data_IF_438120080241
#
_entry.id   IF_438120080241
#
_cell.length_a   1.000
_cell.length_b   1.000
_cell.length_c   1.000
_cell.angle_alpha   90.00
_cell.angle_beta   90.00
_cell.angle_gamma   90.00
#
_symmetry.space_group_name_H-M   'P 1'
#
loop_
_entity.id
_entity.type
_entity.pdbx_description
1 polymer ?
#
# COMPACT_ATOMS: atom_id res chain seq x y z
N UNK A 1 36.67 -0.29 -12.55
CA UNK A 1 35.16 -0.15 -13.74
C UNK A 1 34.49 0.23 -12.94
N UNK A 2 33.69 1.32 -13.33
CA UNK A 2 32.70 1.43 -12.92
C UNK A 2 31.26 0.62 -12.60
N UNK A 3 29.97 0.91 -11.88
CA UNK A 3 28.67 0.21 -11.88
C UNK A 3 28.27 0.22 -13.31
N UNK A 4 27.64 -0.53 -14.53
CA UNK A 4 26.85 -0.07 -15.74
C UNK A 4 25.71 0.38 -14.83
N UNK A 5 25.39 0.84 -16.08
CA UNK A 5 24.07 1.98 -15.93
C UNK A 5 22.73 1.47 -15.88
N UNK A 6 22.12 0.20 -16.00
CA UNK A 6 21.58 -0.39 -15.77
C UNK A 6 21.54 -1.08 -14.32
N UNK A 7 22.46 -0.64 -12.97
CA UNK A 7 22.35 -1.14 -11.74
C UNK A 7 23.25 0.38 -10.89
N UNK A 8 22.82 1.20 -11.43
CA UNK A 8 23.13 2.63 -10.39
C UNK A 8 22.47 2.54 -9.18
N UNK A 9 21.18 2.15 -9.68
CA UNK A 9 20.34 1.74 -8.05
C UNK A 9 20.57 0.82 -7.11
N UNK A 10 21.62 -0.12 -7.66
CA UNK A 10 22.11 -1.17 -6.61
C UNK A 10 22.42 -0.39 -5.05
N UNK A 11 23.33 1.15 -5.48
CA UNK A 11 24.14 1.37 -4.27
C UNK A 11 22.81 1.64 -3.07
N UNK A 12 21.62 1.45 -3.07
CA UNK A 12 21.25 1.99 -2.05
C UNK A 12 20.57 0.64 -1.61
N UNK A 13 21.04 -0.86 -1.55
CA UNK A 13 20.58 -1.93 -1.54
C UNK A 13 21.22 -2.37 0.21
N UNK A 14 22.32 -1.61 0.53
CA UNK A 14 22.20 -2.17 1.74
C UNK A 14 22.37 -0.51 2.71
N UNK A 15 22.01 0.69 2.40
CA UNK A 15 21.41 1.89 3.15
C UNK A 15 19.70 2.25 3.13
N UNK A 16 19.58 1.60 4.49
CA UNK A 16 18.53 1.86 4.52
C UNK A 16 17.66 3.08 4.67
N UNK A 17 18.70 4.18 5.25
CA UNK A 17 17.93 5.56 5.04
C UNK A 17 17.91 6.54 3.44
N UNK A 18 18.41 5.71 2.60
CA UNK A 18 18.50 6.35 1.69
C UNK A 18 17.29 5.41 0.79
N UNK A 19 17.67 4.06 0.92
CA UNK A 19 16.42 3.28 0.35
C UNK A 19 15.15 4.26 0.42
N UNK A 20 14.56 4.48 1.96
CA UNK A 20 13.87 5.03 2.56
C UNK A 20 13.72 5.99 2.22
N UNK A 21 14.60 7.20 1.72
CA UNK A 21 14.47 8.74 0.78
C UNK A 21 13.90 7.93 -0.16
N UNK A 22 14.49 7.34 -1.33
CA UNK A 22 14.10 6.99 -2.68
C UNK A 22 12.34 6.78 -2.60
N UNK A 23 11.98 5.45 -1.58
CA UNK A 23 10.82 5.23 -1.75
C UNK A 23 9.63 6.63 -1.61
N UNK A 24 10.11 7.28 -0.33
CA UNK A 24 9.61 8.62 -0.25
C UNK A 24 9.44 9.59 -1.43
N UNK A 25 10.36 9.84 -2.18
CA UNK A 25 10.50 10.07 -3.25
C UNK A 25 8.99 9.83 -4.51
N UNK A 26 9.79 8.59 -4.99
CA UNK A 26 8.51 7.73 -5.44
C UNK A 26 7.51 8.05 -4.92
N UNK A 27 6.82 7.84 -3.92
CA UNK A 27 5.79 7.74 -3.12
C UNK A 27 5.10 9.68 -3.61
N UNK A 28 5.99 10.19 -3.16
CA UNK A 28 6.07 11.89 -3.77
C UNK A 28 5.64 12.06 -5.12
N UNK A 29 6.55 11.52 -6.38
CA UNK A 29 6.02 11.73 -7.66
C UNK A 29 4.82 10.84 -7.78
N UNK A 30 4.54 9.57 -7.23
CA UNK A 30 2.65 9.10 -7.31
C UNK A 30 1.53 9.98 -7.28
N UNK A 31 2.14 10.46 -6.24
CA UNK A 31 0.82 11.58 -5.50
C UNK A 31 0.64 12.70 -6.18
N UNK A 32 1.93 13.51 -6.13
CA UNK A 32 2.32 14.46 -7.19
C UNK A 32 1.37 14.47 -8.68
N UNK A 33 1.63 13.42 -9.98
CA UNK A 33 1.14 12.96 -10.42
C UNK A 33 -0.31 12.36 -10.37
N UNK A 34 -0.89 12.08 -9.54
CA UNK A 34 -2.10 11.69 -9.34
C UNK A 34 -2.88 13.43 -9.17
N UNK A 35 -2.29 13.76 -8.26
CA UNK A 35 -2.79 15.32 -8.05
C UNK A 35 -2.85 16.40 -9.62
N UNK A 36 -1.49 16.00 -9.89
CA UNK A 36 -1.41 16.73 -11.45
C UNK A 36 -2.29 16.40 -12.35
N UNK A 37 -3.32 15.04 -12.34
CA UNK A 37 -3.87 14.48 -12.78
C UNK A 37 -5.19 14.59 -12.79
N UNK A 38 -5.59 14.90 -11.28
CA UNK A 38 -6.74 15.53 -11.24
C UNK A 38 -7.03 17.31 -11.61
N UNK A 39 -5.84 17.75 -11.39
CA UNK A 39 -5.89 19.39 -11.07
C UNK A 39 -6.04 19.85 -13.00
N UNK A 40 -5.17 18.84 -13.95
CA UNK A 40 -5.12 18.98 -15.09
C UNK A 40 -6.46 18.40 -15.59
N UNK A 41 -7.33 17.33 -15.20
CA UNK A 41 -8.46 17.39 -15.06
C UNK A 41 -9.63 18.29 -14.95
N UNK A 42 -9.73 18.74 -13.99
CA UNK A 42 -10.15 19.78 -13.12
C UNK A 42 -9.66 21.05 -13.89
N UNK A 43 -8.57 21.65 -14.48
CA UNK A 43 -8.40 22.52 -15.07
C UNK A 43 -9.01 23.12 -16.61
N UNK A 44 -9.13 21.63 -17.06
CA UNK A 44 -10.11 21.85 -18.18
C UNK A 44 -11.24 21.82 -17.93
N UNK A 45 -11.58 21.48 -16.75
CA UNK A 45 -13.43 21.44 -16.47
C UNK A 45 -13.69 22.84 -15.58
N UNK A 46 -14.86 23.40 -16.24
CA UNK A 46 -15.29 24.88 -15.55
C UNK A 46 -15.99 24.69 -14.48
N UNK A 47 -15.31 25.06 -13.26
CA UNK A 47 -16.26 26.18 -12.29
C UNK A 47 -15.34 26.79 -11.56
N UNK A 48 -14.62 28.24 -12.45
CA UNK A 48 -14.30 29.42 -11.66
C UNK A 48 -13.19 29.73 -10.54
N UNK A 49 -12.44 29.01 -9.82
CA UNK A 49 -10.82 29.92 -9.73
C UNK A 49 -9.87 28.94 -8.28
N UNK A 50 -9.14 28.29 -8.10
CA UNK A 50 -8.18 28.70 -7.46
C UNK A 50 -6.20 28.76 -7.01
N UNK A 51 -5.70 29.59 -7.48
CA UNK A 51 -4.08 29.56 -8.05
C UNK A 51 -3.10 29.73 -7.11
N UNK A 52 -2.84 29.74 -5.55
CA UNK A 52 -1.83 29.97 -4.98
C UNK A 52 -1.39 28.90 -4.10
N UNK A 53 -1.08 27.88 -3.80
CA UNK A 53 -0.29 26.90 -3.32
C UNK A 53 -0.45 25.58 -3.13
N UNK A 54 0.86 24.73 -3.60
CA UNK A 54 0.84 23.12 -3.43
C UNK A 54 2.21 22.81 -3.13
N UNK A 55 2.19 21.29 -2.48
CA UNK A 55 2.79 21.14 -1.48
C UNK A 55 4.45 20.15 -1.93
N UNK A 56 5.40 20.40 -3.34
CA UNK A 56 6.14 19.32 -3.10
C UNK A 56 7.67 20.19 -3.13
N UNK A 57 7.58 20.48 -1.63
CA UNK A 57 8.74 21.39 -0.90
C UNK A 57 9.32 20.58 0.31
N UNK A 58 8.65 19.05 0.48
CA UNK A 58 9.20 18.67 1.52
C UNK A 58 9.33 17.35 0.99
N UNK A 59 11.07 16.65 1.23
CA UNK A 59 11.53 15.37 1.38
C UNK A 59 12.98 15.35 1.33
N UNK A 60 13.29 16.59 1.86
CA UNK A 60 14.83 16.71 1.96
C UNK A 60 15.50 15.65 3.05
N UNK A 61 14.78 15.96 4.24
CA UNK A 61 15.05 15.27 5.32
C UNK A 61 15.94 14.21 5.75
N UNK A 62 15.04 13.14 5.28
CA UNK A 62 15.72 11.90 5.51
C UNK A 62 16.88 11.58 4.65
N UNK A 63 17.08 11.98 3.32
CA UNK A 63 18.42 12.05 2.75
C UNK A 63 19.58 12.38 3.31
N UNK A 64 19.43 13.50 3.50
CA UNK A 64 20.28 14.19 4.99
C UNK A 64 21.22 13.61 5.96
N UNK A 65 19.91 12.99 6.54
CA UNK A 65 20.31 12.77 7.85
C UNK A 65 19.92 10.79 7.58
N UNK A 66 20.82 10.07 7.14
CA UNK A 66 20.36 8.89 6.62
C UNK A 66 21.04 7.88 6.98
N UNK A 67 22.44 8.40 8.45
CA UNK A 67 22.87 7.57 9.09
C UNK A 67 22.14 7.75 10.85
N UNK A 68 20.95 7.12 10.53
CA UNK A 68 20.77 7.12 12.18
C UNK A 68 20.72 5.69 12.78
N UNK A 69 21.07 6.00 14.05
CA UNK A 69 21.18 4.58 15.24
C UNK A 69 20.11 3.51 14.93
N UNK A 70 18.57 3.97 14.77
CA UNK A 70 17.79 2.95 14.40
C UNK A 70 17.69 2.24 13.10
N UNK A 71 18.67 2.31 12.45
CA UNK A 71 19.59 1.46 11.27
C UNK A 71 20.41 0.68 11.25
N UNK A 72 21.32 0.98 12.51
CA UNK A 72 22.16 0.16 13.15
C UNK A 72 22.11 -0.74 13.78
N UNK A 73 22.50 -2.53 13.45
CA UNK A 73 22.54 -3.25 14.79
C UNK A 73 23.79 -2.98 15.77
N UNK A 74 23.16 -2.59 17.49
CA UNK A 74 23.80 -2.88 18.18
C UNK A 74 24.98 -3.48 18.38
N UNK A 75 25.30 -4.67 17.69
CA UNK A 75 25.85 -5.82 17.98
C UNK A 75 27.22 -5.81 17.27
N UNK A 76 26.69 -5.31 16.40
CA UNK A 76 27.54 -5.58 14.98
C UNK A 76 28.08 -3.83 14.34
N UNK A 77 27.39 -3.27 14.86
CA UNK A 77 27.91 -1.54 13.87
C UNK A 77 27.61 -1.51 12.60
N UNK A 78 26.30 -2.13 11.74
CA UNK A 78 26.16 -2.21 10.40
C UNK A 78 24.68 -1.80 10.28
N UNK A 79 24.11 -1.46 8.86
CA UNK A 79 22.77 -1.00 8.65
C UNK A 79 22.23 -3.01 8.70
N UNK A 80 21.04 -2.80 9.74
CA UNK A 80 19.99 -4.30 9.21
C UNK A 80 18.48 -4.08 9.60
N UNK A 81 18.08 -4.72 8.94
CA UNK A 81 16.78 -4.57 8.39
C UNK A 81 16.08 -5.90 8.97
N UNK A 82 15.36 -5.95 10.06
CA UNK A 82 14.13 -7.02 10.41
C UNK A 82 13.12 -7.22 9.51
N UNK A 83 13.25 -8.25 8.18
CA UNK A 83 12.32 -7.93 7.24
C UNK A 83 10.84 -8.13 8.00
N UNK A 84 10.77 -9.61 8.70
CA UNK A 84 10.02 -10.41 8.74
C UNK A 84 9.34 -9.71 10.39
N UNK A 85 9.57 -8.84 10.91
CA UNK A 85 8.90 -7.97 11.85
C UNK A 85 8.61 -6.32 11.24
N UNK A 86 9.38 -6.01 10.05
CA UNK A 86 8.68 -5.00 9.34
C UNK A 86 7.57 -5.24 8.61
N UNK A 87 7.68 -6.56 8.13
CA UNK A 87 6.50 -7.39 7.34
C UNK A 87 5.04 -7.29 8.55
N UNK A 88 5.10 -7.79 9.63
CA UNK A 88 4.32 -7.98 10.86
C UNK A 88 3.40 -6.75 10.81
N UNK A 89 4.81 -5.83 11.11
CA UNK A 89 3.99 -4.25 11.30
C UNK A 89 3.07 -3.81 9.87
N UNK A 90 4.02 -3.72 9.15
CA UNK A 90 2.91 -3.03 8.08
C UNK A 90 1.77 -4.24 7.77
N UNK A 91 1.47 -5.47 7.88
CA UNK A 91 0.62 -6.28 7.64
C UNK A 91 -0.53 -6.26 8.62
N UNK A 92 -0.01 -5.46 9.75
CA UNK A 92 -1.01 -5.43 11.09
C UNK A 92 -1.59 -3.93 10.49
N UNK A 93 -0.98 -3.21 10.35
CA UNK A 93 -1.48 -1.64 9.72
C UNK A 93 -2.44 -1.87 8.26
N UNK A 94 -1.84 -2.60 7.55
CA UNK A 94 -2.45 -3.11 6.42
C UNK A 94 -3.95 -3.74 6.81
N UNK A 95 -4.42 -4.65 7.75
CA UNK A 95 -5.44 -5.25 8.04
C UNK A 95 -6.06 -3.87 8.91
N UNK A 96 -5.80 -2.87 9.94
CA UNK A 96 -6.71 -1.98 10.33
C UNK A 96 -7.34 -1.26 9.65
N UNK A 97 -6.42 -0.59 8.10
CA UNK A 97 -6.44 0.34 7.63
C UNK A 97 -8.00 -0.55 6.47
N UNK A 98 -8.04 -1.79 5.88
CA UNK A 98 -8.40 -2.44 5.33
C UNK A 98 -9.95 -3.14 6.26
N UNK A 99 -9.41 -3.23 7.29
CA UNK A 99 -11.21 -3.06 8.03
C UNK A 99 -11.71 -1.87 8.44
N UNK A 100 -11.19 -1.10 8.61
CA UNK A 100 -12.03 0.55 8.39
C UNK A 100 -12.58 0.89 7.42
N UNK A 101 -11.90 0.52 6.30
CA UNK A 101 -12.56 1.13 5.30
C UNK A 101 -13.63 0.14 4.89
N UNK A 102 -13.98 -1.31 5.23
CA UNK A 102 -14.93 -1.62 4.71
C UNK A 102 -15.79 -1.74 5.77
N UNK A 103 -15.51 -1.47 6.75
CA UNK A 103 -16.24 -1.30 8.76
C UNK A 103 -17.18 -0.07 8.43
N UNK A 104 -16.49 0.92 7.91
CA UNK A 104 -17.04 2.44 8.54
C UNK A 104 -17.39 3.16 6.76
N UNK A 105 -15.96 3.17 5.72
CA UNK A 105 -16.38 4.15 5.08
C UNK A 105 -17.33 3.35 3.99
N UNK A 106 -17.52 1.94 3.67
CA UNK A 106 -18.12 1.35 2.93
C UNK A 106 -19.58 0.85 3.19
N UNK A 107 -19.98 0.79 4.57
CA UNK A 107 -21.02 0.99 5.13
C UNK A 107 -21.42 1.85 4.89
N UNK A 108 -21.10 3.38 5.09
CA UNK A 108 -21.72 4.45 5.59
C UNK A 108 -22.33 4.60 6.91
N UNK A 109 -21.57 3.76 7.91
CA UNK A 109 -21.56 3.50 9.00
C UNK A 109 -20.74 4.92 9.98
N UNK A 110 -19.71 5.23 8.99
CA UNK A 110 -19.16 6.45 9.25
C UNK A 110 -18.19 7.25 8.02
N UNK A 111 -18.77 7.21 6.73
CA UNK A 111 -18.81 7.43 5.63
C UNK A 111 -19.39 7.79 4.88
N UNK A 112 -19.36 8.29 3.41
CA UNK A 112 -20.52 8.32 2.25
C UNK A 112 -21.19 7.55 1.81
N UNK A 113 -20.26 5.89 1.92
CA UNK A 113 -20.80 4.80 1.59
C UNK A 113 -19.94 4.82 -0.49
N UNK A 114 -20.23 4.11 -1.12
CA UNK A 114 -19.65 3.61 -2.57
C UNK A 114 -20.72 4.17 -3.70
N UNK A 115 -20.31 4.54 -4.55
CA UNK A 115 -20.86 4.27 -6.06
C UNK A 115 -21.54 3.01 -6.21
N UNK A 116 -23.05 3.25 -6.56
CA UNK A 116 -24.19 1.84 -7.19
C UNK A 116 -25.00 2.28 -8.23
N UNK A 117 -25.21 1.31 -8.81
CA UNK A 117 -26.03 1.65 -9.77
C UNK A 117 -27.06 0.89 -10.16
N UNK A 118 -28.76 0.72 -10.81
CA UNK A 118 -29.00 -0.34 -11.19
C UNK A 118 -27.92 -1.05 -12.37
N UNK A 119 -29.01 -2.48 -12.92
CA UNK A 119 -28.45 -3.07 -13.66
C UNK A 119 -27.98 -2.72 -14.90
N UNK A 120 -28.77 -1.37 -15.36
CA UNK A 120 -29.07 -0.91 -16.52
C UNK A 120 -28.03 0.12 -16.57
N UNK A 121 -27.74 0.88 -15.21
CA UNK A 121 -26.31 1.71 -15.10
C UNK A 121 -27.28 2.94 -15.54
N UNK A 122 -28.86 3.48 -14.68
CA UNK A 122 -29.61 4.74 -15.20
C UNK A 122 -29.72 5.54 -14.15
N UNK A 123 -29.16 4.91 -13.02
CA UNK A 123 -29.73 5.39 -11.68
C UNK A 123 -28.45 5.19 -10.54
N UNK A 124 -27.25 5.64 -11.00
CA UNK A 124 -26.48 5.68 -10.09
C UNK A 124 -26.11 7.07 -9.21
N UNK A 125 -25.82 6.50 -7.98
CA UNK A 125 -25.29 7.08 -6.92
C UNK A 125 -24.86 6.97 -5.64
N UNK A 126 -24.00 7.27 -4.98
CA UNK A 126 -23.18 6.92 -3.79
C UNK A 126 -24.38 6.68 -2.49
N UNK A 127 -24.15 5.64 -2.14
CA UNK A 127 -25.07 4.88 -1.15
C UNK A 127 -23.96 4.42 0.03
N UNK A 128 -25.02 4.13 0.88
CA UNK A 128 -24.26 3.14 2.18
C UNK A 128 -24.59 1.64 1.68
N UNK A 129 -23.76 0.81 1.64
CA UNK A 129 -23.99 -0.80 1.16
C UNK A 129 -23.77 -1.26 2.84
N UNK A 130 -24.29 -2.27 2.92
CA UNK A 130 -25.15 -3.55 4.00
C UNK A 130 -24.02 -4.33 3.46
N UNK A 131 -23.32 -4.91 4.60
CA UNK A 131 -22.18 -6.55 3.85
C UNK A 131 -22.78 -7.61 3.50
N UNK A 132 -22.34 -8.68 2.83
CA UNK A 132 -23.20 -9.65 2.52
C UNK A 132 -22.74 -10.56 2.94
N UNK A 133 -23.12 -11.77 3.48
CA UNK A 133 -22.44 -12.71 4.38
C UNK A 133 -22.24 -14.40 3.71
N UNK A 134 -23.48 -14.11 3.04
CA UNK A 134 -23.97 -15.23 2.31
C UNK A 134 -22.68 -15.59 0.84
N UNK A 135 -23.06 -16.51 -0.02
CA UNK A 135 -22.34 -17.26 -1.01
C UNK A 135 -22.58 -16.02 -2.01
N UNK A 136 -23.73 -15.26 -2.07
CA UNK A 136 -23.53 -14.36 -3.20
C UNK A 136 -22.91 -13.34 -3.00
N UNK A 137 -22.18 -12.61 -1.58
CA UNK A 137 -21.03 -12.18 -1.55
C UNK A 137 -19.57 -12.12 -2.04
N UNK A 138 -19.62 -13.35 -3.03
CA UNK A 138 -18.51 -14.29 -3.90
C UNK A 138 -18.98 -13.56 -5.09
N UNK A 139 -20.69 -12.67 -5.42
CA UNK A 139 -20.80 -12.47 -6.77
C UNK A 139 -20.23 -11.24 -7.00
N UNK A 140 -19.54 -11.10 -7.81
CA UNK A 140 -18.88 -10.04 -8.32
C UNK A 140 -19.96 -8.35 -8.86
N UNK A 141 -21.15 -8.83 -8.69
CA UNK A 141 -22.01 -7.47 -9.06
C UNK A 141 -22.92 -7.50 -8.00
N UNK A 142 -22.46 -8.24 -6.75
CA UNK A 142 -23.34 -8.28 -5.50
C UNK A 142 -22.15 -7.00 -4.65
N UNK A 143 -22.43 -5.61 -4.60
CA UNK A 143 -21.63 -5.02 -3.96
C UNK A 143 -21.64 -4.79 -2.05
N UNK A 144 -22.22 -5.93 -1.82
CA UNK A 144 -22.17 -6.53 -0.37
C UNK A 144 -21.33 -6.77 -0.15
N UNK A 145 -20.33 -7.45 -1.22
CA UNK A 145 -19.38 -8.29 -1.13
C UNK A 145 -18.28 -7.84 -0.81
N UNK A 146 -18.21 -6.48 -1.66
CA UNK A 146 -17.29 -5.59 -1.17
C UNK A 146 -17.35 -5.02 0.27
N UNK A 147 -17.42 -5.01 1.15
CA UNK A 147 -17.94 -4.74 2.43
C UNK A 147 -17.73 -5.96 2.94
N UNK A 148 -18.16 -7.23 3.13
CA UNK A 148 -18.03 -8.21 3.29
C UNK A 148 -16.86 -8.45 3.45
N UNK A 149 -15.90 -8.36 2.25
CA UNK A 149 -15.00 -9.04 2.13
C UNK A 149 -13.69 -7.78 2.67
N UNK A 150 -13.33 -6.88 2.50
CA UNK A 150 -13.04 -5.54 3.72
C UNK A 150 -12.91 -6.15 5.39
N UNK A 151 -14.04 -6.12 5.77
CA UNK A 151 -14.56 -5.86 7.06
C UNK A 151 -13.33 -7.85 7.23
N UNK A 152 -13.79 -9.22 6.45
CA UNK A 152 -13.41 -10.47 6.97
C UNK A 152 -11.33 -10.17 6.25
N UNK A 153 -10.85 -9.63 5.39
CA UNK A 153 -9.96 -9.81 4.99
C UNK A 153 -8.94 -8.65 6.05
N UNK A 154 -9.21 -7.29 6.58
CA UNK A 154 -8.87 -6.99 7.57
C UNK A 154 -8.86 -7.53 8.67
N UNK A 155 -9.62 -8.15 9.22
CA UNK A 155 -9.92 -9.02 10.34
C UNK A 155 -8.85 -10.23 10.48
N UNK A 156 -8.75 -10.78 9.78
CA UNK A 156 -7.12 -11.60 9.15
C UNK A 156 -5.99 -10.85 9.11
N UNK A 157 -6.39 -10.04 8.30
CA UNK A 157 -4.89 -9.20 7.90
C UNK A 157 -4.53 -8.71 9.37
N UNK A 158 -5.23 -8.63 10.56
CA UNK A 158 -4.61 -8.16 11.91
C UNK A 158 -4.14 -8.92 12.87
N UNK A 159 -4.61 -10.08 12.74
CA UNK A 159 -4.15 -11.34 13.54
C UNK A 159 -3.20 -12.17 13.01
N UNK A 160 -3.36 -12.20 11.70
CA UNK A 160 -1.13 -12.61 10.74
C UNK A 160 -0.83 -11.51 11.11
N UNK A 161 -1.13 -10.05 10.84
CA UNK A 161 0.01 -9.16 11.37
C UNK A 161 0.40 -9.56 12.76
N UNK A 162 -0.36 -9.45 13.87
CA UNK A 162 -0.10 -9.93 15.38
C UNK A 162 0.90 -11.37 14.89
N UNK A 163 0.45 -12.33 14.48
CA UNK A 163 1.05 -13.46 14.64
C UNK A 163 2.55 -13.58 13.79
N UNK A 164 2.95 -12.68 12.72
CA UNK A 164 4.23 -12.05 12.15
C UNK A 164 4.78 -11.66 12.79
N UNK A 165 4.79 -10.87 14.16
CA UNK A 165 4.81 -10.03 15.22
C UNK A 165 5.40 -10.61 16.53
N UNK A 166 4.26 -12.06 16.88
CA UNK A 166 5.11 -13.22 17.88
C UNK A 166 5.70 -14.04 17.45
N UNK A 167 5.44 -14.43 16.19
CA UNK A 167 6.45 -16.08 15.94
C UNK A 167 7.79 -16.10 14.59
N UNK A 168 8.69 -16.33 15.14
CA UNK A 168 10.14 -16.73 13.94
C UNK A 168 9.89 -18.23 14.08
N UNK A 169 10.59 -18.30 12.36
CA UNK A 169 10.89 -19.35 12.15
C UNK A 169 12.40 -19.77 11.39
N UNK A 170 13.03 -19.86 11.96
CA UNK A 170 14.57 -20.58 11.74
C UNK A 170 14.56 -21.17 10.09
N UNK A 171 13.66 -22.08 9.79
CA UNK A 171 13.67 -22.77 9.01
C UNK A 171 13.52 -22.15 7.35
N UNK A 172 12.27 -21.59 7.78
CA UNK A 172 11.66 -20.59 6.50
C UNK A 172 12.37 -19.49 6.26
N UNK A 173 13.73 -19.22 7.25
CA UNK A 173 14.49 -17.76 7.31
C UNK A 173 15.30 -18.19 6.42
N UNK A 174 16.33 -19.80 6.42
CA UNK A 174 16.91 -19.89 5.27
C UNK A 174 16.83 -20.84 4.35
N UNK A 175 15.47 -20.95 4.09
CA UNK A 175 14.95 -21.61 2.98
C UNK A 175 14.28 -20.27 2.05
N UNK A 176 14.02 -19.35 2.57
CA UNK A 176 13.76 -17.94 1.51
C UNK A 176 14.57 -16.83 1.71
N UNK A 177 16.07 -17.44 2.45
CA UNK A 177 16.58 -16.02 2.07
C UNK A 177 16.30 -14.93 2.58
N UNK A 178 15.31 -14.57 4.18
CA UNK A 178 14.72 -13.46 4.49
C UNK A 178 15.32 -12.51 4.87
N UNK A 179 17.22 -13.24 4.63
CA UNK A 179 18.31 -11.80 4.87
C UNK A 179 18.27 -10.92 4.36
N UNK A 180 17.69 -11.37 2.67
CA UNK A 180 18.25 -10.53 1.56
C UNK A 180 16.50 -9.81 1.12
N UNK A 181 16.84 -8.61 1.19
CA UNK A 181 15.77 -7.60 0.87
C UNK A 181 14.97 -8.04 -0.76
N UNK A 182 15.88 -8.67 -1.39
CA UNK A 182 15.58 -8.84 -3.30
C UNK A 182 14.55 -10.15 -2.66
N UNK A 183 14.39 -10.77 -2.24
CA UNK A 183 13.67 -11.79 -1.58
C UNK A 183 12.06 -11.04 -1.60
N UNK A 184 12.53 -10.38 -1.14
CA UNK A 184 10.52 -9.29 -0.18
C UNK A 184 10.42 -8.46 -2.18
N UNK A 185 11.58 -7.82 -2.42
CA UNK A 185 11.01 -7.80 -3.95
C UNK A 185 10.56 -8.67 -5.04
N UNK A 186 11.18 -9.62 -5.21
CA UNK A 186 10.37 -10.70 -5.85
C UNK A 186 9.56 -11.35 -5.61
N UNK A 187 9.12 -11.49 -4.05
CA UNK A 187 7.49 -11.73 -3.77
C UNK A 187 6.88 -10.66 -3.94
N UNK A 188 7.27 -9.43 -4.00
CA UNK A 188 6.44 -8.41 -4.29
C UNK A 188 5.98 -8.13 -5.68
N UNK A 189 6.93 -8.13 -6.50
CA UNK A 189 6.36 -8.23 -8.03
C UNK A 189 4.95 -9.10 -8.39
N UNK A 190 5.25 -10.08 -8.05
CA UNK A 190 4.90 -11.41 -7.96
C UNK A 190 3.00 -11.17 -7.60
N UNK A 191 3.06 -10.28 -6.29
CA UNK A 191 1.65 -10.16 -6.00
C UNK A 191 1.13 -8.97 -6.58
N UNK A 192 2.39 -7.70 -6.99
CA UNK A 192 1.93 -6.70 -7.43
C UNK A 192 1.22 -7.09 -8.92
N UNK A 193 1.58 -8.03 -9.50
CA UNK A 193 1.69 -8.48 -11.08
C UNK A 193 0.01 -9.15 -10.99
N UNK A 194 -0.08 -9.93 -9.78
CA UNK A 194 -1.48 -10.64 -9.80
C UNK A 194 -2.47 -9.65 -9.61
N UNK A 195 -2.53 -9.16 -8.71
CA UNK A 195 -3.13 -7.97 -8.32
C UNK A 195 -3.72 -6.96 -9.89
N UNK A 196 -2.91 -6.57 -11.10
CA UNK A 196 -2.69 -6.45 -12.01
C UNK A 196 -3.83 -6.71 -13.19
N UNK A 197 -3.50 -7.68 -13.02
CA UNK A 197 -4.17 -9.26 -13.83
C UNK A 197 -5.53 -9.15 -12.98
N UNK A 198 -6.31 -9.22 -11.93
CA UNK A 198 -7.32 -8.54 -11.61
C UNK A 198 -8.14 -8.00 -11.56
N UNK A 199 -7.27 -6.38 -11.24
CA UNK A 199 -8.31 -5.46 -11.92
C UNK A 199 -8.31 -5.03 -13.59
N UNK A 200 -7.62 -5.40 -14.46
CA UNK A 200 -7.89 -5.81 -15.60
C UNK A 200 -9.14 -6.41 -15.89
N UNK A 201 -9.11 -7.78 -15.59
CA UNK A 201 -10.14 -8.59 -16.37
C UNK A 201 -11.39 -8.31 -15.58
N UNK A 202 -11.82 -7.32 -14.64
CA UNK A 202 -12.49 -6.77 -14.14
C UNK A 202 -13.26 -5.06 -14.49
N UNK A 203 -12.78 -4.35 -15.34
CA UNK A 203 -12.57 -3.43 -15.96
C UNK A 203 -13.40 -3.12 -17.60
#
# INVERSE_FOLDING_TARGET
>A
MGLPWYHIHTIVLNDPGRLLSVHIIHTTLVAGWAGSMDLYELAIFDPFDPVLDPMWRQAIWHWVYWDLEIFCDECIGKPSLDLPKIFGIHLFLSGVACFGFGAFHVTGLYGPGIWVSDPYGLMGKVQPVNPAWGVEGFDPFVLGGIASHHIAAGTLGILAGLLHLSVRSPRLYKGLRMGNIETVLSSRIVVVFFAAFVVDGTM
#
